data_IF_359312453918
#
_entry.id   IF_359312453918
#
_cell.length_a   1.000
_cell.length_b   1.000
_cell.length_c   1.000
_cell.angle_alpha   90.00
_cell.angle_beta   90.00
_cell.angle_gamma   90.00
#
_symmetry.space_group_name_H-M   'P 1'
#
loop_
_entity.id
_entity.type
_entity.pdbx_description
1 polymer ?
#
# COMPACT_ATOMS: atom_id res chain seq x y z
N UNK A 1 27.88 -9.82 0.81
CA UNK A 1 25.59 -9.60 0.91
C UNK A 1 25.16 -8.46 0.68
N UNK A 2 24.88 -7.98 -0.91
CA UNK A 2 24.70 -6.45 -0.84
C UNK A 2 23.28 -5.80 0.14
N UNK A 3 23.29 -4.71 0.57
CA UNK A 3 22.88 -4.12 1.64
C UNK A 3 21.53 -3.19 0.94
N UNK A 4 21.17 -2.98 -0.75
CA UNK A 4 20.16 -2.48 -1.22
C UNK A 4 19.07 -3.32 -1.28
N UNK A 5 19.30 -4.50 -1.45
CA UNK A 5 17.83 -5.23 -1.74
C UNK A 5 16.48 -5.63 -0.46
N UNK A 6 17.24 -5.33 0.64
CA UNK A 6 16.49 -5.40 2.15
C UNK A 6 15.61 -3.97 2.36
N UNK A 7 15.87 -2.66 1.27
CA UNK A 7 15.30 -1.35 1.80
C UNK A 7 14.14 -1.06 0.66
N UNK A 8 14.27 -1.92 -0.51
CA UNK A 8 13.21 -1.37 -1.29
C UNK A 8 11.39 -2.18 -0.69
N UNK A 9 11.22 -2.97 -0.39
CA UNK A 9 9.56 -3.38 -0.05
C UNK A 9 9.93 -3.40 1.27
N UNK A 10 8.63 -3.37 1.91
CA UNK A 10 7.70 -3.10 3.30
C UNK A 10 7.11 -4.09 3.42
N UNK A 11 6.28 -5.18 4.05
CA UNK A 11 5.86 -5.38 4.76
C UNK A 11 4.67 -4.77 5.76
N UNK A 12 3.29 -4.34 4.74
CA UNK A 12 1.95 -3.57 5.77
C UNK A 12 1.47 -3.66 7.09
N UNK A 13 1.62 -5.28 7.37
CA UNK A 13 1.77 -5.23 9.00
C UNK A 13 2.63 -4.92 9.61
N UNK A 14 3.66 -5.15 9.26
CA UNK A 14 5.03 -4.28 10.05
C UNK A 14 4.64 -2.28 10.27
N UNK A 15 4.90 -2.00 9.45
CA UNK A 15 4.30 -0.33 9.05
C UNK A 15 2.84 -0.10 10.07
N UNK A 16 1.87 -0.47 9.62
CA UNK A 16 0.61 0.20 9.84
C UNK A 16 0.08 -1.02 11.04
N UNK A 17 0.44 -2.14 11.54
CA UNK A 17 -0.33 -3.06 12.01
C UNK A 17 -1.60 -3.92 11.18
N UNK A 18 -1.59 -4.69 11.92
CA UNK A 18 -2.56 -6.05 10.97
C UNK A 18 -4.13 -5.40 10.74
N UNK A 19 -4.29 -4.42 11.97
CA UNK A 19 -5.89 -3.56 12.05
C UNK A 19 -5.69 -2.77 10.79
N UNK A 20 -4.59 -1.91 10.76
CA UNK A 20 -4.57 -1.08 9.54
C UNK A 20 -4.46 -0.63 8.60
N UNK A 21 -4.55 -1.94 8.24
CA UNK A 21 -5.29 -2.44 5.98
C UNK A 21 -6.35 -3.05 6.38
N UNK A 22 -6.87 -3.21 5.44
CA UNK A 22 -7.68 -4.44 4.70
C UNK A 22 -7.53 -4.75 3.75
N UNK A 23 -7.79 -5.84 3.21
CA UNK A 23 -7.65 -6.71 1.60
C UNK A 23 -9.43 -6.10 0.98
N UNK A 24 -9.21 -5.96 -0.07
CA UNK A 24 -10.73 -5.65 -0.49
C UNK A 24 -10.35 -7.31 -2.06
N UNK A 25 -11.21 -8.15 -1.80
CA UNK A 25 -10.73 -9.24 -2.61
C UNK A 25 -12.67 -9.03 -3.38
N UNK A 26 -13.23 -8.22 -3.16
CA UNK A 26 -14.34 -8.54 -3.90
C UNK A 26 -14.29 -8.81 -5.54
N UNK A 27 -13.34 -8.03 -6.02
CA UNK A 27 -13.16 -8.74 -7.35
C UNK A 27 -11.68 -9.38 -7.05
N UNK A 28 -11.48 -11.11 -7.39
CA UNK A 28 -10.85 -11.92 -7.32
C UNK A 28 -9.41 -11.76 -8.03
N UNK A 29 -9.82 -10.78 -9.44
CA UNK A 29 -8.67 -10.41 -10.56
C UNK A 29 -8.42 -9.34 -10.60
N UNK A 30 -8.75 -8.37 -9.44
CA UNK A 30 -8.23 -7.20 -8.86
C UNK A 30 -8.31 -6.83 -7.36
N UNK A 31 -7.78 -7.79 -6.69
CA UNK A 31 -7.18 -7.31 -5.32
C UNK A 31 -6.48 -6.05 -4.84
N UNK A 32 -7.52 -5.11 -3.88
CA UNK A 32 -6.54 -4.10 -3.41
C UNK A 32 -6.66 -4.03 -1.92
N UNK A 33 -5.20 -3.61 -1.55
CA UNK A 33 -5.26 -3.37 -0.06
C UNK A 33 -5.38 -1.81 0.29
N UNK A 34 -6.44 -1.73 1.15
CA UNK A 34 -6.93 -0.46 1.33
C UNK A 34 -6.36 0.11 2.61
N UNK A 35 -6.08 0.95 3.08
CA UNK A 35 -5.76 1.93 3.58
C UNK A 35 -6.77 3.03 4.65
N UNK A 36 -7.16 3.27 5.33
CA UNK A 36 -8.26 4.50 6.03
C UNK A 36 -7.32 5.58 7.16
N UNK A 37 -6.87 6.85 7.02
CA UNK A 37 -6.33 7.77 7.96
C UNK A 37 -6.77 8.88 8.21
N UNK A 38 -6.76 9.47 8.76
CA UNK A 38 -7.74 10.63 9.51
C UNK A 38 -7.91 11.49 7.97
N UNK A 39 -7.08 11.80 7.00
CA UNK A 39 -6.80 12.70 6.47
C UNK A 39 -7.43 12.15 5.30
N UNK A 40 -7.38 11.03 4.75
CA UNK A 40 -7.94 10.08 3.52
C UNK A 40 -7.77 8.46 3.60
N UNK A 41 -8.02 8.17 2.19
CA UNK A 41 -7.55 6.51 2.53
C UNK A 41 -6.65 6.08 1.34
N UNK A 42 -6.05 5.29 1.48
CA UNK A 42 -4.96 4.44 0.44
C UNK A 42 -5.39 3.60 -0.09
N UNK A 43 -5.65 3.09 -1.23
CA UNK A 43 -5.71 2.19 -2.16
C UNK A 43 -4.45 1.93 -2.94
N UNK A 44 -3.99 0.47 -2.75
CA UNK A 44 -2.94 0.14 -3.51
C UNK A 44 -3.28 -1.54 -4.13
N UNK A 45 -3.34 -1.68 -5.41
CA UNK A 45 -3.59 -2.15 -6.55
C UNK A 45 -2.79 -3.59 -6.26
N UNK A 46 -3.10 -4.68 -5.77
CA UNK A 46 -2.18 -5.73 -5.69
C UNK A 46 -1.82 -6.27 -7.12
N UNK A 47 -0.61 -7.05 -7.40
CA UNK A 47 0.08 -7.31 -8.59
C UNK A 47 0.54 -5.82 -9.97
N UNK A 48 0.16 -4.44 -9.02
CA UNK A 48 0.56 -3.28 -10.00
C UNK A 48 1.61 -2.63 -9.32
N UNK A 49 1.43 -1.17 -10.41
CA UNK A 49 2.74 -0.25 -9.48
C UNK A 49 1.94 0.47 -9.35
N UNK A 50 0.78 0.50 -8.80
CA UNK A 50 -0.01 1.92 -8.77
C UNK A 50 -0.96 2.03 -6.96
N UNK A 51 -0.72 3.14 -6.78
CA UNK A 51 -0.94 3.94 -4.94
C UNK A 51 -1.97 4.73 -5.66
N UNK A 52 -3.02 4.50 -4.80
CA UNK A 52 -4.46 5.94 -5.21
C UNK A 52 -4.35 6.26 -3.75
N UNK A 53 -4.31 7.58 -3.53
CA UNK A 53 -4.28 8.45 -2.39
C UNK A 53 -5.99 8.99 -2.56
N UNK A 54 -6.97 9.14 -1.65
CA UNK A 54 -8.09 9.76 -1.81
C UNK A 54 -8.44 10.29 -0.54
N UNK A 55 -7.75 11.72 -0.80
CA UNK A 55 -7.84 12.89 0.29
C UNK A 55 -9.23 13.67 0.73
N UNK A 56 -9.56 13.69 1.93
CA UNK A 56 -10.98 14.84 2.15
C UNK A 56 -11.29 15.82 1.72
N UNK A 57 -9.80 16.51 1.48
CA UNK A 57 -10.11 17.75 0.79
C UNK A 57 -9.25 17.99 -0.81
N UNK A 58 -9.18 17.03 -1.64
CA UNK A 58 -8.66 17.07 -2.69
C UNK A 58 -9.19 16.01 -4.02
N UNK A 59 -8.82 16.23 -5.27
CA UNK A 59 -9.02 15.35 -5.99
C UNK A 59 -7.96 13.85 -5.65
N UNK A 60 -8.62 12.88 -5.84
CA UNK A 60 -8.09 11.58 -5.76
C UNK A 60 -6.79 11.60 -6.78
N UNK A 61 -5.50 11.12 -6.42
CA UNK A 61 -4.16 11.24 -7.07
C UNK A 61 -3.62 9.78 -6.83
N UNK A 62 -3.44 9.54 -8.28
CA UNK A 62 -2.75 7.98 -8.53
C UNK A 62 -1.59 7.88 -8.99
N UNK A 63 -0.51 7.80 -8.60
CA UNK A 63 1.21 7.45 -8.42
C UNK A 63 1.44 6.02 -8.89
N UNK A 64 2.30 6.11 -9.94
CA UNK A 64 3.61 5.09 -10.35
C UNK A 64 4.69 4.75 -9.25
N UNK A 65 4.34 3.50 -8.84
CA UNK A 65 5.12 3.33 -8.00
C UNK A 65 6.20 2.56 -8.54
N UNK A 66 7.78 2.99 -7.85
CA UNK A 66 8.90 2.64 -8.52
C UNK A 66 9.18 0.30 -8.02
N UNK A 67 8.01 0.07 -8.05
CA UNK A 67 7.86 -1.49 -7.98
C UNK A 67 6.30 -2.11 -7.58
N UNK A 68 5.76 -3.14 -8.30
CA UNK A 68 4.70 -3.75 -8.05
C UNK A 68 4.50 -4.10 -6.39
N UNK A 69 3.18 -3.94 -5.78
CA UNK A 69 2.70 -4.00 -4.95
C UNK A 69 2.34 -5.54 -4.56
N UNK A 70 2.68 -6.28 -3.89
CA UNK A 70 2.67 -8.01 -3.88
C UNK A 70 2.16 -8.85 -2.67
N UNK A 71 0.74 -9.23 -3.12
CA UNK A 71 0.08 -10.38 -2.26
C UNK A 71 0.44 -11.48 -1.69
N UNK A 72 0.86 -12.25 -0.77
CA UNK A 72 0.94 -13.58 -0.27
C UNK A 72 0.11 -14.39 0.09
N UNK A 73 -0.94 -14.91 -0.41
CA UNK A 73 -1.94 -15.57 0.01
C UNK A 73 -1.74 -16.41 1.03
N UNK A 74 -0.34 -17.18 1.26
CA UNK A 74 -0.54 -18.25 2.11
C UNK A 74 -0.19 -17.62 3.88
N UNK A 75 0.58 -16.25 3.72
CA UNK A 75 0.37 -15.44 4.69
C UNK A 75 -0.40 -14.66 5.11
N UNK A 76 -0.68 -14.13 4.08
CA UNK A 76 -1.83 -12.99 4.47
C UNK A 76 -1.38 -11.69 4.19
N UNK A 77 0.27 -11.59 4.10
CA UNK A 77 0.94 -10.08 3.68
C UNK A 77 0.57 -9.78 2.46
N UNK A 78 1.03 -8.33 2.77
CA UNK A 78 1.03 -7.82 1.62
C UNK A 78 2.55 -6.71 1.88
N UNK A 79 3.28 -7.01 0.72
CA UNK A 79 4.84 -6.31 0.78
C UNK A 79 4.58 -5.03 -0.59
N UNK A 80 4.73 -3.58 0.29
CA UNK A 80 5.23 -2.52 -1.04
C UNK A 80 6.38 -1.55 -1.33
N UNK A 81 6.42 -1.25 -2.01
CA UNK A 81 7.65 -0.46 -1.90
C UNK A 81 7.52 0.96 -0.69
N UNK A 82 9.09 0.81 -0.28
CA UNK A 82 8.90 1.90 0.59
C UNK A 82 8.42 3.42 0.21
N UNK A 83 8.62 3.38 -1.41
CA UNK A 83 7.91 4.77 -1.44
C UNK A 83 6.73 4.85 -1.51
N UNK A 84 5.78 3.66 -1.67
CA UNK A 84 4.61 3.95 -1.12
C UNK A 84 4.23 4.67 -0.06
N UNK A 85 4.80 4.09 1.25
CA UNK A 85 4.45 4.20 2.98
C UNK A 85 5.30 5.51 2.81
N UNK A 86 5.67 6.38 2.39
CA UNK A 86 5.96 7.73 2.57
C UNK A 86 5.23 8.39 2.15
N UNK A 87 4.39 8.43 0.60
CA UNK A 87 3.59 8.68 0.13
C UNK A 87 2.27 8.57 0.85
N UNK A 88 2.01 7.82 1.60
CA UNK A 88 0.63 7.51 2.53
C UNK A 88 1.03 8.29 3.86
N UNK A 89 2.07 8.40 4.04
CA UNK A 89 2.77 9.06 5.28
C UNK A 89 2.68 10.46 5.29
N UNK A 90 3.17 10.88 3.98
CA UNK A 90 3.20 12.26 3.54
C UNK A 90 1.19 12.69 3.50
N UNK A 91 0.46 11.84 2.81
CA UNK A 91 -1.07 12.52 2.91
C UNK A 91 -2.00 11.73 4.48
N UNK A 92 -1.27 11.66 5.75
CA UNK A 92 -1.94 11.58 6.52
C UNK A 92 -2.49 10.08 7.17
N UNK A 93 -1.61 9.18 6.49
CA UNK A 93 -1.94 7.47 6.58
C UNK A 93 -0.78 6.68 7.11
N UNK A 94 -1.25 6.66 8.30
CA UNK A 94 -0.25 6.41 9.65
C UNK A 94 -0.58 4.76 10.47
#
# INVERSE_FOLDING_TARGET
MNSIQNRLFVDLDYVYGQDGWELDDSDPENLVARLSGKQGEAELSINKDLLTLKTKWGKDKTYNLEGVVVYTPVTGKVYVPRQAVNLMKLAGIH
#
